data_IF_005086936663
#
_entry.id   IF_005086936663
#
_cell.length_a   1.000
_cell.length_b   1.000
_cell.length_c   1.000
_cell.angle_alpha   90.00
_cell.angle_beta   90.00
_cell.angle_gamma   90.00
#
_symmetry.space_group_name_H-M   'P 1'
#
loop_
_entity.id
_entity.type
_entity.pdbx_description
1 polymer ?
#
# COMPACT_ATOMS: atom_id res chain seq x y z
N UNK A 1 3.33 -11.31 -13.19
CA UNK A 1 2.73 -10.51 -13.48
C UNK A 1 2.91 -8.66 -12.53
N UNK A 2 3.03 -9.14 -11.62
CA UNK A 2 3.10 -7.84 -10.16
C UNK A 2 4.64 -7.50 -10.01
N UNK A 3 5.77 -9.11 -10.24
CA UNK A 3 6.85 -8.55 -10.20
C UNK A 3 7.51 -7.22 -10.91
N UNK A 4 6.96 -7.59 -12.60
CA UNK A 4 7.31 -6.64 -13.68
C UNK A 4 7.05 -5.61 -13.65
N UNK A 5 5.83 -5.04 -13.17
CA UNK A 5 5.30 -3.67 -12.80
C UNK A 5 5.96 -3.23 -11.56
N UNK A 6 6.41 -3.75 -10.75
CA UNK A 6 7.05 -3.33 -9.40
C UNK A 6 8.59 -2.68 -10.21
N UNK A 7 8.91 -3.64 -10.56
CA UNK A 7 10.63 -3.55 -11.49
C UNK A 7 10.50 -2.44 -11.91
N UNK A 8 9.34 -2.33 -13.08
CA UNK A 8 8.83 -1.47 -14.11
C UNK A 8 8.83 0.14 -13.17
N UNK A 9 8.43 -0.02 -12.92
CA UNK A 9 7.95 1.27 -11.82
C UNK A 9 9.36 2.02 -10.54
N UNK A 10 10.45 1.08 -10.93
CA UNK A 10 12.06 1.76 -9.74
C UNK A 10 11.82 1.06 -8.60
N UNK A 11 10.63 0.47 -7.81
CA UNK A 11 10.28 0.07 -6.49
C UNK A 11 11.65 -0.62 -6.79
N UNK A 12 12.41 0.07 -5.43
CA UNK A 12 13.95 -0.78 -4.68
C UNK A 12 13.52 -2.16 -3.79
N UNK A 13 14.60 -2.62 -4.10
CA UNK A 13 14.29 -4.47 -3.86
C UNK A 13 15.58 -4.51 -3.15
N UNK A 14 15.24 -5.69 -2.32
CA UNK A 14 16.53 -6.09 -1.34
C UNK A 14 16.58 -7.60 -1.28
N UNK A 15 17.70 -8.37 -1.13
CA UNK A 15 17.63 -10.12 -1.11
C UNK A 15 17.49 -10.16 0.59
N UNK A 16 16.78 -11.23 1.29
CA UNK A 16 17.18 -11.17 2.57
C UNK A 16 17.06 -12.79 2.73
N UNK A 17 17.50 -13.26 3.36
CA UNK A 17 17.58 -15.27 3.33
C UNK A 17 17.48 -15.66 2.03
N UNK A 18 17.82 -15.28 1.11
CA UNK A 18 17.53 -15.69 -0.63
C UNK A 18 16.13 -15.43 -0.92
N UNK A 19 15.26 -14.80 -0.30
CA UNK A 19 14.17 -14.00 -0.76
C UNK A 19 14.24 -12.70 -1.29
N UNK A 20 13.44 -12.10 -2.51
CA UNK A 20 13.53 -10.86 -2.65
C UNK A 20 12.08 -10.07 -1.94
N UNK A 21 12.62 -9.26 -1.19
CA UNK A 21 11.48 -8.10 -0.92
C UNK A 21 11.68 -6.81 -1.34
N UNK A 22 10.67 -6.38 -1.82
CA UNK A 22 10.57 -5.09 -2.24
C UNK A 22 10.08 -3.75 -1.08
N UNK A 23 10.70 -2.78 -1.43
CA UNK A 23 10.31 -1.66 -0.20
C UNK A 23 8.92 -1.24 -0.42
N UNK A 24 8.39 -1.03 1.13
CA UNK A 24 6.98 -0.72 1.20
C UNK A 24 6.55 0.72 0.69
N UNK A 25 7.47 2.11 1.23
CA UNK A 25 7.35 3.19 0.67
C UNK A 25 7.23 3.29 -0.67
N UNK A 26 8.06 2.96 -1.15
CA UNK A 26 8.65 3.02 -2.94
C UNK A 26 6.94 1.99 -3.58
N UNK A 27 6.22 1.25 -3.18
CA UNK A 27 5.46 0.58 -3.78
C UNK A 27 3.86 1.68 -3.51
N UNK A 28 3.95 2.30 -2.35
CA UNK A 28 3.09 3.36 -1.73
C UNK A 28 2.98 4.42 -2.31
N UNK A 29 4.19 4.86 -3.03
CA UNK A 29 4.39 5.91 -3.77
C UNK A 29 4.40 6.12 -5.26
N UNK A 30 5.14 4.86 -6.18
CA UNK A 30 5.05 4.54 -7.43
C UNK A 30 3.86 3.76 -7.82
N UNK A 31 3.08 2.63 -6.86
CA UNK A 31 2.10 1.98 -7.41
C UNK A 31 0.83 2.32 -6.69
N UNK A 32 -0.39 3.55 -6.91
CA UNK A 32 -1.14 3.63 -5.93
C UNK A 32 -2.36 2.79 -6.14
N UNK A 33 -2.07 1.81 -7.36
CA UNK A 33 -3.30 1.03 -7.86
C UNK A 33 -2.83 -0.53 -6.88
N UNK A 34 -2.18 -0.79 -6.43
CA UNK A 34 -1.80 -2.02 -5.04
C UNK A 34 -2.08 -1.39 -4.09
N UNK A 35 -2.66 -2.64 -3.17
CA UNK A 35 -2.35 -2.56 -2.02
C UNK A 35 -1.35 -3.84 -1.09
N UNK A 36 -1.32 -3.91 -0.30
CA UNK A 36 -0.27 -4.39 0.74
C UNK A 36 -0.79 -5.24 1.95
N UNK A 37 -0.90 -6.44 1.92
CA UNK A 37 -1.13 -7.14 3.32
C UNK A 37 0.09 -6.60 4.54
N UNK A 38 -0.34 -5.31 5.29
CA UNK A 38 -0.06 -5.50 6.28
C UNK A 38 0.77 -6.22 7.22
N UNK A 39 0.04 -6.49 7.59
CA UNK A 39 0.15 -7.93 8.76
C UNK A 39 1.70 -8.64 8.11
N UNK A 40 1.63 -8.84 6.90
CA UNK A 40 3.07 -9.69 6.10
C UNK A 40 3.93 -8.99 5.70
N UNK A 41 4.11 -7.97 6.26
CA UNK A 41 5.24 -6.43 6.27
C UNK A 41 6.42 -7.17 7.43
N UNK A 42 7.65 -7.43 7.18
CA UNK A 42 8.97 -7.68 7.32
C UNK A 42 9.33 -6.12 7.69
N UNK A 43 9.90 -6.31 9.38
CA UNK A 43 11.03 -4.58 8.82
C UNK A 43 12.35 -5.18 9.38
N UNK A 44 13.27 -5.06 8.30
CA UNK A 44 14.65 -4.82 8.56
C UNK A 44 15.38 -3.65 8.70
N UNK A 45 16.11 -3.21 9.82
CA UNK A 45 16.69 -1.86 10.20
C UNK A 45 15.73 -0.43 9.91
N UNK A 46 14.71 -1.30 10.43
CA UNK A 46 13.15 -0.22 10.88
C UNK A 46 12.74 0.00 9.58
N UNK A 47 13.15 -0.65 8.46
CA UNK A 47 12.39 -0.53 7.46
C UNK A 47 11.50 -1.71 6.59
N UNK A 48 10.04 -1.26 6.63
CA UNK A 48 9.73 -1.99 6.19
C UNK A 48 9.40 -2.51 4.64
N UNK A 49 9.41 -4.10 4.64
CA UNK A 49 9.62 -4.58 3.16
C UNK A 49 9.08 -5.99 3.27
N UNK A 50 8.21 -6.33 1.94
CA UNK A 50 7.41 -6.61 1.23
C UNK A 50 7.39 -8.12 0.65
N UNK A 51 7.29 -9.25 0.49
CA UNK A 51 7.16 -9.82 -0.74
C UNK A 51 6.08 -9.75 -1.78
N UNK A 52 6.39 -9.77 -2.76
CA UNK A 52 5.40 -9.95 -3.85
C UNK A 52 4.24 -11.05 -3.86
N UNK A 53 4.17 -11.76 -3.12
CA UNK A 53 3.18 -12.53 -3.45
C UNK A 53 2.16 -12.05 -2.43
N UNK A 54 2.38 -11.02 -1.01
CA UNK A 54 1.19 -10.53 -0.48
C UNK A 54 1.04 -8.47 -0.87
N UNK A 55 1.57 -8.35 -1.92
CA UNK A 55 0.93 -7.33 -3.26
C UNK A 55 -0.23 -7.64 -3.81
N UNK A 56 -1.11 -7.01 -3.99
CA UNK A 56 -2.22 -7.08 -5.00
C UNK A 56 -2.84 -5.93 -5.24
N UNK A 57 -3.71 -5.97 -6.51
CA UNK A 57 -4.48 -4.92 -7.00
C UNK A 57 -5.30 -4.39 -5.98
N UNK A 58 -5.72 -3.41 -5.62
CA UNK A 58 -6.94 -3.02 -5.33
C UNK A 58 -8.40 -3.04 -5.97
N UNK A 59 -9.30 -3.63 -5.93
CA UNK A 59 -10.65 -3.55 -6.25
C UNK A 59 -11.53 -2.30 -6.37
N UNK A 60 -12.40 -1.85 -7.03
CA UNK A 60 -13.20 -1.02 -7.10
C UNK A 60 -13.91 -0.82 -5.23
N UNK A 61 -13.21 -2.24 -4.96
CA UNK A 61 -14.59 -2.37 -3.31
C UNK A 61 -13.23 -1.93 -2.40
N UNK A 62 -12.36 -2.09 -2.94
CA UNK A 62 -11.12 -1.24 -1.48
C UNK A 62 -11.63 0.25 -1.61
N UNK A 63 -11.17 1.15 -3.08
CA UNK A 63 -11.19 1.77 -3.41
C UNK A 63 -12.51 3.00 -2.92
N UNK A 64 -13.98 1.91 -3.18
CA UNK A 64 -15.52 2.67 -2.24
C UNK A 64 -14.66 2.78 -0.68
N UNK A 65 -14.30 1.74 -0.21
CA UNK A 65 -14.15 1.38 1.22
C UNK A 65 -12.92 3.19 1.72
N UNK A 66 -12.17 3.14 0.81
CA UNK A 66 -11.46 4.32 1.29
C UNK A 66 -12.32 5.49 0.99
N UNK A 67 -12.64 5.60 -0.19
CA UNK A 67 -13.99 7.29 -0.07
C UNK A 67 -14.62 6.98 1.04
N UNK A 68 -15.66 5.94 1.66
CA UNK A 68 -16.23 6.06 2.74
C UNK A 68 -15.04 6.52 4.16
N UNK A 69 -14.24 5.60 4.27
CA UNK A 69 -13.49 6.09 5.84
C UNK A 69 -12.89 7.37 5.52
N UNK A 70 -12.20 8.25 4.75
CA UNK A 70 -11.97 9.06 4.24
C UNK A 70 -13.32 10.12 4.18
N UNK A 71 -14.32 10.24 4.72
CA UNK A 71 -15.62 10.57 4.59
C UNK A 71 -15.69 11.39 5.90
N UNK A 72 -14.82 12.56 6.41
CA UNK A 72 -15.60 13.78 7.04
C UNK A 72 -16.28 14.37 6.94
N UNK A 73 -17.24 14.11 7.54
CA UNK A 73 -18.94 14.84 8.06
C UNK A 73 -18.55 16.20 7.94
N UNK A 74 -18.55 17.31 7.31
CA UNK A 74 -18.78 18.95 7.40
C UNK A 74 -19.73 19.17 8.22
N UNK A 75 -18.37 19.75 9.54
CA UNK A 75 -19.86 19.72 10.93
C UNK A 75 -20.14 21.05 10.44
N UNK A 76 -20.76 21.87 9.64
CA UNK A 76 -21.24 23.01 9.69
C UNK A 76 -22.83 23.17 9.24
N UNK A 77 -23.37 23.44 10.49
CA UNK A 77 -24.59 24.35 10.99
C UNK A 77 -25.59 23.45 12.00
N UNK A 78 -25.17 23.25 13.25
CA UNK A 78 -26.61 24.06 14.33
C UNK A 78 -25.99 24.93 15.28
N UNK A 79 -26.40 26.28 14.59
CA UNK A 79 -26.56 27.73 15.59
C UNK A 79 -28.15 26.83 16.19
N UNK A 80 -28.15 27.24 17.44
CA UNK A 80 -29.01 26.81 18.88
C UNK A 80 -29.65 28.06 18.04
N UNK A 81 -30.60 28.16 18.11
CA UNK A 81 -31.61 28.76 18.18
C UNK A 81 -32.39 28.94 19.26
#
# INVERSE_FOLDING_TARGET
MKEVLLKQREVRTIILDGEEYFYVEDIKSNCPELKIETLKIKYHEETPLIMVEYVHMKTDFDNMITKIWNFKPDRKNKKED
#
